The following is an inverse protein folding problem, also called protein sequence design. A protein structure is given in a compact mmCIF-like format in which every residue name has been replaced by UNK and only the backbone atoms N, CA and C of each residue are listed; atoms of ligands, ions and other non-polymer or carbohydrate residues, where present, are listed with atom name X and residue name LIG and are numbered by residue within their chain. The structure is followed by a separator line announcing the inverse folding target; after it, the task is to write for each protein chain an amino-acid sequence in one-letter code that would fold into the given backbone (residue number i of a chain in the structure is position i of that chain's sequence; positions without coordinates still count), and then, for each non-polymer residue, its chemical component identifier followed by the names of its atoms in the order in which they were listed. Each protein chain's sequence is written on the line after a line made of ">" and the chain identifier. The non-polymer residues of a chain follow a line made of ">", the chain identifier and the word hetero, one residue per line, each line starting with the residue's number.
data_IF_541880071060
#
_entry.id   IF_541880071060
#
_cell.length_a   1.000
_cell.length_b   1.000
_cell.length_c   1.000
_cell.angle_alpha   90.00
_cell.angle_beta   90.00
_cell.angle_gamma   90.00
#
_symmetry.space_group_name_H-M   'P 1'
#
loop_
_entity.id
_entity.type
_entity.pdbx_description
1 polymer ?
#
# COMPACT_ATOMS: atom_id res chain seq x y z
N UNK A 1 6.39 1.61 15.63
CA UNK A 1 5.24 0.72 15.32
C UNK A 1 5.24 0.03 16.66
N UNK A 2 4.01 -1.01 16.90
CA UNK A 2 4.38 -1.69 17.59
C UNK A 2 4.76 -3.42 17.05
N UNK A 3 6.18 -4.24 17.85
CA UNK A 3 5.97 -5.20 16.95
C UNK A 3 5.23 -6.28 17.10
N UNK A 4 5.52 -7.15 15.84
CA UNK A 4 4.44 -8.19 15.88
C UNK A 4 4.46 -8.60 13.84
N UNK A 5 3.45 -9.83 13.41
CA UNK A 5 3.71 -9.85 12.09
C UNK A 5 3.42 -8.96 11.13
N UNK A 6 4.03 -8.72 10.24
CA UNK A 6 4.11 -7.57 8.89
C UNK A 6 2.67 -8.09 8.20
N UNK A 7 2.05 -6.82 7.77
CA UNK A 7 0.48 -7.02 7.38
C UNK A 7 0.40 -5.64 5.94
N UNK A 8 -0.54 -6.43 4.99
CA UNK A 8 -0.74 -5.50 3.90
C UNK A 8 -2.72 -5.14 4.64
N UNK A 9 -3.33 -4.12 4.22
CA UNK A 9 -4.61 -3.72 4.20
C UNK A 9 -4.69 -2.91 2.81
N UNK A 10 -6.14 -3.81 2.32
CA UNK A 10 -6.59 -3.48 1.16
C UNK A 10 -8.09 -2.07 1.04
N UNK A 11 -7.88 -0.94 0.77
CA UNK A 11 -9.24 -0.24 0.67
C UNK A 11 -9.04 -0.11 -0.80
N UNK A 12 -10.39 0.70 -0.70
CA UNK A 12 -11.13 1.17 -2.35
C UNK A 12 -11.14 2.61 -1.34
N UNK A 13 -11.00 3.41 -2.75
CA UNK A 13 -10.78 4.92 -2.77
C UNK A 13 -12.40 5.07 -2.43
N UNK A 14 -13.25 4.47 -3.46
CA UNK A 14 -15.01 4.72 -4.18
C UNK A 14 -14.81 5.96 -4.90
N UNK A 15 -13.86 5.59 -6.04
CA UNK A 15 -13.65 6.55 -7.20
C UNK A 15 -13.43 5.87 -8.41
N UNK A 16 -13.64 6.18 -9.32
CA UNK A 16 -13.73 5.59 -10.80
C UNK A 16 -11.80 5.39 -11.40
N UNK A 17 -11.52 3.99 -11.23
CA UNK A 17 -9.85 4.03 -12.12
C UNK A 17 -10.07 4.64 -13.59
N UNK A 18 -11.28 4.50 -14.16
CA UNK A 18 -10.87 4.73 -15.93
C UNK A 18 -10.99 6.39 -16.37
N UNK A 19 -11.12 7.24 -15.06
CA UNK A 19 -11.25 8.70 -14.96
C UNK A 19 -10.08 9.66 -14.02
N UNK A 20 -10.09 8.59 -12.98
CA UNK A 20 -8.60 9.16 -11.89
C UNK A 20 -7.17 8.67 -11.58
N UNK A 21 -6.48 9.60 -11.67
CA UNK A 21 -4.67 8.76 -11.95
C UNK A 21 -4.67 8.79 -10.04
N UNK A 22 -3.32 7.90 -10.23
CA UNK A 22 -2.72 7.68 -8.27
C UNK A 22 -2.23 8.91 -7.97
N UNK A 23 -1.67 9.74 -8.78
CA UNK A 23 -1.27 10.90 -8.14
C UNK A 23 -2.50 12.02 -7.59
N UNK A 24 -3.62 12.43 -9.11
CA UNK A 24 -4.67 12.86 -8.17
C UNK A 24 -5.64 12.36 -7.05
N UNK A 25 -5.69 11.24 -6.86
CA UNK A 25 -6.24 10.39 -5.44
C UNK A 25 -5.17 10.84 -4.64
N UNK A 26 -3.68 10.69 -4.57
CA UNK A 26 -3.30 10.80 -3.88
C UNK A 26 -2.71 12.08 -3.10
N UNK A 27 -2.91 13.39 -3.87
CA UNK A 27 -3.23 14.46 -3.75
C UNK A 27 -4.50 14.73 -2.70
N UNK A 28 -5.51 14.21 -2.86
CA UNK A 28 -7.02 14.48 -2.30
C UNK A 28 -6.85 14.03 -1.34
N UNK A 29 -6.17 12.61 -1.19
CA UNK A 29 -6.26 12.13 0.50
C UNK A 29 -5.13 13.20 1.21
N UNK A 30 -4.56 13.74 0.80
CA UNK A 30 -3.73 14.52 1.17
C UNK A 30 -4.15 15.32 1.82
N UNK A 31 -5.24 15.98 1.36
CA UNK A 31 -6.05 17.21 1.04
C UNK A 31 -6.96 17.10 2.50
N UNK A 32 -7.15 15.99 2.17
CA UNK A 32 -8.67 15.43 3.66
C UNK A 32 -7.90 14.95 4.56
N UNK A 33 -6.63 14.96 4.95
CA UNK A 33 -5.81 14.45 5.90
C UNK A 33 -5.58 13.25 6.25
N UNK A 34 -5.97 12.52 5.34
CA UNK A 34 -5.90 10.84 5.34
C UNK A 34 -4.65 11.04 4.75
N UNK A 35 -4.23 9.22 4.92
CA UNK A 35 -2.94 8.53 4.83
C UNK A 35 -2.64 7.43 4.07
N UNK A 36 -1.57 6.61 4.12
CA UNK A 36 -1.86 5.64 2.95
C UNK A 36 -0.34 5.74 2.90
N UNK A 37 0.34 3.99 2.57
CA UNK A 37 1.76 3.78 1.94
C UNK A 37 1.69 3.94 0.47
N UNK A 38 0.44 3.31 0.05
CA UNK A 38 0.44 3.53 -1.78
C UNK A 38 -0.83 3.66 -2.11
N UNK A 39 -1.07 4.71 -3.13
CA UNK A 39 -2.24 4.42 -3.99
C UNK A 39 -1.75 3.89 -5.20
N UNK A 40 -2.80 2.83 -6.11
CA UNK A 40 -2.63 1.93 -6.60
C UNK A 40 -3.85 1.86 -7.89
N UNK A 41 -3.82 2.32 -9.27
CA UNK A 41 -4.49 2.74 -9.98
C UNK A 41 -4.59 0.98 -10.76
N UNK A 42 -5.56 -0.10 -10.00
CA UNK A 42 -5.40 -1.49 -10.89
C UNK A 42 -5.84 -1.34 -12.30
N UNK A 43 -5.82 -0.08 -13.16
CA UNK A 43 -6.47 -0.26 -14.52
C UNK A 43 -5.12 0.34 -15.05
N UNK A 44 -4.53 0.94 -14.67
CA UNK A 44 -3.31 1.41 -15.23
C UNK A 44 -1.73 0.96 -15.05
N UNK A 45 -1.74 0.72 -13.79
CA UNK A 45 -0.84 0.21 -13.32
C UNK A 45 -0.11 1.74 -12.58
N UNK A 46 -0.32 2.84 -12.52
CA UNK A 46 0.12 4.01 -11.70
C UNK A 46 0.34 3.60 -10.48
N UNK A 47 1.09 3.91 -9.79
CA UNK A 47 1.29 3.84 -8.40
C UNK A 47 1.73 5.03 -7.57
N UNK A 48 1.52 5.77 -6.70
CA UNK A 48 2.04 6.72 -5.72
C UNK A 48 2.18 6.17 -4.32
N UNK A 49 3.67 6.50 -3.75
CA UNK A 49 4.10 5.98 -2.73
C UNK A 49 3.45 7.52 -2.39
N UNK A 50 2.82 7.31 -0.58
CA UNK A 50 2.69 8.78 0.06
C UNK A 50 3.38 8.41 1.55
N UNK A 51 3.56 7.47 1.98
CA UNK A 51 4.53 6.88 3.32
C UNK A 51 5.29 5.71 3.06
N UNK A 52 6.66 6.17 3.61
CA UNK A 52 7.57 4.87 4.02
C UNK A 52 6.34 3.81 4.34
N UNK A 53 6.60 2.41 4.69
CA UNK A 53 5.90 1.59 5.13
C UNK A 53 6.74 1.00 5.98
N UNK A 54 7.73 1.96 6.87
CA UNK A 54 7.82 1.98 8.74
C UNK A 54 7.24 3.12 9.01
N UNK A 55 6.53 4.05 8.55
CA UNK A 55 5.70 4.82 8.78
C UNK A 55 4.43 4.21 9.19
N UNK A 56 3.57 4.63 10.83
CA UNK A 56 2.23 4.80 11.11
C UNK A 56 1.34 5.28 10.12
N UNK A 57 0.21 4.58 9.24
CA UNK A 57 -1.03 5.18 9.18
C UNK A 57 -1.90 5.63 9.82
N UNK A 58 -1.50 6.11 10.69
CA UNK A 58 -2.44 6.66 12.15
C UNK A 58 -3.49 7.10 11.27
N UNK A 59 -4.98 6.47 12.36
CA UNK A 59 -6.47 6.73 11.90
C UNK A 59 -7.29 6.18 10.77
N UNK A 60 -6.34 5.33 9.94
CA UNK A 60 -7.17 4.75 8.50
C UNK A 60 -7.94 3.68 8.75
N UNK A 61 -7.03 2.20 9.96
CA UNK A 61 -7.67 1.54 9.79
C UNK A 61 -9.36 1.56 10.90
N UNK A 62 -8.96 2.11 12.43
CA UNK A 62 -10.37 1.81 13.15
C UNK A 62 -10.21 3.16 13.54
N UNK A 63 -11.38 3.94 14.61
CA UNK A 63 -11.69 4.74 14.92
C UNK A 63 -11.31 5.00 16.14
N UNK A 64 -11.66 3.86 16.90
CA UNK A 64 -11.08 3.56 18.59
C UNK A 64 -9.99 3.16 18.53
N UNK A 65 -9.29 3.50 19.28
CA UNK A 65 -7.76 2.71 20.19
C UNK A 65 -8.43 1.04 20.56
N UNK A 66 -7.23 0.27 20.31
CA UNK A 66 -5.53 0.97 19.54
C UNK A 66 -5.92 0.78 18.12
N UNK A 67 -5.43 1.79 17.47
CA UNK A 67 -5.58 1.85 16.18
C UNK A 67 -4.29 0.46 15.28
N UNK A 68 -5.35 0.20 14.48
CA UNK A 68 -4.71 -1.25 13.97
C UNK A 68 -3.76 -0.71 12.68
N UNK A 69 -3.57 0.62 12.36
CA UNK A 69 -2.47 0.95 11.46
C UNK A 69 -1.81 0.96 11.98
N UNK A 70 -1.16 1.11 13.58
CA UNK A 70 -0.16 1.19 14.33
C UNK A 70 0.27 -0.03 14.83
N UNK A 71 -0.09 -1.14 14.36
CA UNK A 71 0.53 -2.45 14.72
C UNK A 71 1.46 -3.42 14.08
N UNK A 72 2.12 -3.88 14.35
CA UNK A 72 2.95 -5.16 13.81
C UNK A 72 4.28 -4.21 13.07
N UNK A 73 5.35 -5.27 12.36
CA UNK A 73 6.45 -4.39 12.69
C UNK A 73 6.46 -3.44 10.78
N UNK A 74 5.16 -4.09 10.30
CA UNK A 74 5.00 -2.90 9.62
C UNK A 74 3.15 -3.34 9.10
N UNK A 75 2.93 -2.11 8.89
CA UNK A 75 1.26 -2.30 8.78
C UNK A 75 1.31 -1.30 6.88
N UNK A 76 1.18 -2.18 5.98
CA UNK A 76 0.82 -1.63 4.83
C UNK A 76 -0.65 -1.07 4.18
N UNK A 77 -0.72 0.16 4.81
CA UNK A 77 -2.61 -0.01 3.81
C UNK A 77 -1.93 0.52 2.32
N UNK A 78 -3.12 -0.19 1.52
CA UNK A 78 -2.49 0.18 0.17
C UNK A 78 -4.31 0.60 -0.50
N UNK A 79 -4.01 1.88 -0.70
CA UNK A 79 -5.35 2.45 -1.55
C UNK A 79 -5.72 1.94 -3.24
N UNK A 80 -6.75 1.18 -3.11
CA UNK A 80 -6.81 0.77 -4.60
C UNK A 80 -7.47 1.46 -5.43
N UNK A 81 -7.75 2.59 -6.35
CA UNK A 81 -8.40 3.15 -7.35
C UNK A 81 -10.04 2.23 -7.84
N UNK A 82 -11.00 2.58 -7.02
CA UNK A 82 -12.24 1.46 -7.13
C UNK A 82 -13.22 1.93 -6.27
N UNK A 83 -14.53 1.15 -6.65
CA UNK A 83 -15.64 1.15 -5.61
C UNK A 83 -15.52 -0.23 -4.86
N UNK A 84 -16.14 -0.71 -3.58
CA UNK A 84 -16.22 -1.83 -2.62
C UNK A 84 -17.29 -2.67 -3.42
N UNK A 85 -17.88 -1.98 -4.27
CA UNK A 85 -18.86 -2.68 -4.42
C UNK A 85 -18.59 -3.44 -5.37
N UNK A 86 -17.45 -3.27 -6.62
CA UNK A 86 -17.42 -3.38 -7.40
C UNK A 86 -15.80 -4.05 -7.85
N UNK A 87 -15.69 -5.53 -6.91
CA UNK A 87 -13.97 -5.83 -6.47
C UNK A 87 -13.10 -5.17 -7.72
N UNK A 88 -12.05 -4.71 -7.47
CA UNK A 88 -11.07 -4.45 -8.39
C UNK A 88 -9.96 -5.78 -8.87
N UNK A 89 -10.25 -6.98 -8.15
CA UNK A 89 -10.01 -8.06 -9.16
C UNK A 89 -10.35 -8.34 -9.99
N UNK A 90 -11.56 -8.02 -10.45
CA UNK A 90 -11.93 -7.97 -12.19
C UNK A 90 -11.63 -7.10 -13.06
N UNK A 91 -10.84 -6.43 -12.27
CA UNK A 91 -9.89 -5.11 -13.78
C UNK A 91 -8.64 -6.05 -13.93
N UNK A 92 -7.77 -5.78 -14.80
CA UNK A 92 -6.78 -6.17 -15.27
C UNK A 92 -5.54 -6.29 -14.31
N UNK A 93 -5.64 -5.68 -13.30
CA UNK A 93 -4.22 -5.45 -12.31
C UNK A 93 -2.86 -5.43 -12.92
N UNK A 94 -2.75 -4.23 -13.77
CA UNK A 94 -1.88 -3.69 -14.05
C UNK A 94 -0.66 -3.27 -12.89
N UNK A 95 0.71 -3.89 -13.46
CA UNK A 95 1.96 -3.54 -12.36
C UNK A 95 1.38 -3.76 -10.89
N UNK A 96 0.81 -4.96 -10.61
CA UNK A 96 0.57 -6.05 -9.10
C UNK A 96 1.31 -6.18 -8.97
N UNK A 97 2.72 -6.73 -9.78
CA UNK A 97 3.75 -7.63 -9.62
C UNK A 97 4.56 -6.95 -8.39
N UNK A 98 5.29 -5.60 -8.77
CA UNK A 98 5.65 -4.65 -7.99
C UNK A 98 5.51 -4.29 -6.65
N UNK A 99 4.06 -4.22 -7.17
CA UNK A 99 3.60 -3.86 -5.54
C UNK A 99 3.88 -5.10 -4.68
N UNK A 100 3.48 -6.69 -4.98
CA UNK A 100 3.36 -7.44 -4.16
C UNK A 100 5.11 -8.17 -3.91
N UNK A 101 6.07 -7.66 -4.98
CA UNK A 101 7.31 -7.95 -4.41
C UNK A 101 7.85 -7.10 -3.51
N UNK A 102 7.43 -5.63 -3.58
CA UNK A 102 7.64 -4.21 -2.59
C UNK A 102 7.12 -5.00 -1.38
N UNK A 103 5.99 -5.76 -1.22
CA UNK A 103 5.42 -6.11 -0.01
C UNK A 103 5.99 -7.83 0.31
N UNK A 104 6.48 -8.35 -0.56
CA UNK A 104 7.55 -9.25 0.22
C UNK A 104 8.87 -8.96 0.58
N UNK A 105 9.73 -7.90 0.81
CA UNK A 105 10.60 -7.61 1.20
C UNK A 105 10.26 -6.61 2.10
N UNK A 106 9.73 -6.09 2.75
CA UNK A 106 8.42 -6.47 3.94
C UNK A 106 8.52 -7.23 4.76
N UNK A 107 8.39 -8.62 4.45
CA UNK A 107 8.21 -9.87 4.72
C UNK A 107 6.59 -9.86 4.86
N UNK A 108 5.83 -9.20 4.42
CA UNK A 108 4.38 -9.46 4.55
C UNK A 108 3.85 -10.72 3.46
N UNK A 109 3.69 -12.04 4.27
CA UNK A 109 3.39 -13.19 3.84
C UNK A 109 1.93 -13.48 2.75
N UNK A 110 2.00 -13.87 1.74
CA UNK A 110 1.69 -13.91 0.17
C UNK A 110 -0.24 -14.55 0.80
N UNK A 111 -0.52 -14.85 2.11
CA UNK A 111 -1.44 -15.55 2.30
C UNK A 111 -2.65 -14.32 3.16
N UNK A 112 -3.83 -14.78 2.70
CA UNK A 112 -4.85 -14.08 3.14
C UNK A 112 -5.87 -14.73 4.69
N UNK A 113 -5.47 -14.58 5.81
CA UNK A 113 -5.57 -15.58 6.64
C UNK A 113 -7.20 -15.80 6.82
N UNK A 114 -8.07 -14.55 6.99
CA UNK A 114 -9.57 -14.25 7.10
C UNK A 114 -9.96 -15.16 5.90
N UNK A 115 -9.58 -15.78 4.79
CA UNK A 115 -10.16 -15.62 3.36
C UNK A 115 -10.63 -14.45 2.68
N UNK A 116 -11.53 -14.81 1.18
CA UNK A 116 -11.72 -13.86 0.67
C UNK A 116 -12.44 -12.65 1.31
N UNK A 117 -12.29 -11.44 1.35
CA UNK A 117 -13.45 -10.73 1.98
C UNK A 117 -15.08 -10.40 1.39
N UNK A 118 -16.22 -10.28 2.24
CA UNK A 118 -17.44 -10.39 1.06
C UNK A 118 -17.37 -9.55 0.58
N UNK A 119 -18.88 -9.73 0.01
CA UNK A 119 -19.13 -8.64 -0.91
C UNK A 119 -19.91 -7.30 -0.66
N UNK A 120 -19.99 -7.52 0.56
CA UNK A 120 -20.49 -6.41 1.70
C UNK A 120 -20.38 -6.05 2.96
N UNK A 121 -21.67 -5.50 3.66
CA UNK A 121 -20.99 -5.15 5.91
C UNK A 121 -21.31 -6.99 6.09
N UNK A 122 -19.91 -7.36 6.54
CA UNK A 122 -19.72 -8.44 7.16
C UNK A 122 -20.94 -8.12 8.50
N UNK A 123 -21.32 -9.41 9.06
CA UNK A 123 -21.94 -9.52 10.09
C UNK A 123 -20.93 -9.80 11.54
N UNK A 124 -21.18 -8.79 12.41
CA UNK A 124 -19.40 -8.96 13.21
C UNK A 124 -19.04 -10.70 13.48
N UNK A 125 -17.70 -10.98 13.14
CA UNK A 125 -17.05 -12.24 13.65
C UNK A 125 -17.34 -12.11 15.07
N UNK A 126 -16.89 -13.23 15.84
CA UNK A 126 -16.80 -13.28 17.12
C UNK A 126 -14.83 -12.39 17.38
N UNK A 127 -15.39 -11.79 18.09
CA UNK A 127 -14.12 -10.97 18.32
C UNK A 127 -12.59 -11.34 17.97
N UNK A 128 -12.70 -12.13 18.85
CA UNK A 128 -11.84 -13.31 19.22
C UNK A 128 -11.09 -14.19 17.97
N UNK A 129 -11.99 -14.63 17.39
CA UNK A 129 -11.18 -15.22 16.00
C UNK A 129 -10.96 -14.42 15.05
N UNK A 130 -11.58 -12.78 14.98
CA UNK A 130 -10.64 -12.05 13.74
C UNK A 130 -9.41 -11.27 14.66
N UNK A 131 -9.27 -11.44 15.98
CA UNK A 131 -8.08 -11.06 16.88
C UNK A 131 -6.82 -12.17 16.18
N UNK A 132 -7.39 -13.29 16.40
CA UNK A 132 -6.36 -14.33 16.09
C UNK A 132 -5.99 -14.35 14.49
N UNK A 133 -6.88 -14.35 13.88
CA UNK A 133 -6.37 -13.69 11.97
C UNK A 133 -5.85 -13.23 12.02
N UNK A 134 -6.21 -11.77 12.74
CA UNK A 134 -5.46 -10.50 12.44
C UNK A 134 -4.07 -10.90 13.01
N UNK A 135 -3.65 -11.49 14.18
CA UNK A 135 -2.08 -11.48 14.92
C UNK A 135 -1.18 -12.77 13.61
N UNK A 136 -2.40 -13.10 12.90
CA UNK A 136 -1.29 -14.46 11.90
C UNK A 136 -0.30 -13.53 10.87
N UNK A 137 -0.93 -11.66 10.40
CA UNK A 137 -0.51 -11.24 9.19
C UNK A 137 -0.44 -11.81 7.61
N UNK A 138 0.05 -11.12 7.28
CA UNK A 138 -0.01 -11.01 5.68
C UNK A 138 -1.43 -10.09 5.22
N UNK A 139 -2.07 -10.68 4.17
CA UNK A 139 -2.80 -9.71 3.39
C UNK A 139 -4.52 -9.72 4.42
N UNK A 140 -5.01 -8.73 4.43
CA UNK A 140 -6.73 -8.54 5.01
C UNK A 140 -7.51 -6.97 3.93
N UNK A 141 -8.55 -7.44 4.13
CA UNK A 141 -9.81 -6.29 3.46
C UNK A 141 -9.79 -5.46 4.85
N UNK A 142 -9.89 -4.08 4.52
CA UNK A 142 -10.35 -3.25 5.84
C UNK A 142 -11.54 -3.60 6.37
N UNK A 143 -12.62 -4.61 5.34
CA UNK A 143 -13.34 -4.91 6.41
C UNK A 143 -13.46 -6.27 7.48
N UNK A 144 -11.74 -6.95 7.09
CA UNK A 144 -11.65 -7.86 8.28
C UNK A 144 -11.17 -7.56 9.18
N UNK A 145 -10.16 -6.19 9.20
CA UNK A 145 -9.38 -5.42 10.24
C UNK A 145 -10.09 -5.65 11.96
N UNK A 146 -10.12 -5.90 12.97
CA UNK A 146 -10.77 -6.09 14.01
C UNK A 146 -11.55 -4.91 14.47
N UNK A 147 -12.53 -4.72 14.40
CA UNK A 147 -12.69 -3.39 15.15
C UNK A 147 -12.85 -2.33 13.86
N UNK A 148 -12.82 -2.43 12.81
CA UNK A 148 -13.49 -1.52 11.58
C UNK A 148 -14.59 -1.75 11.33
N UNK A 149 -15.26 -0.95 10.62
CA UNK A 149 -16.49 -0.59 10.56
C UNK A 149 -16.56 -0.44 8.68
N UNK A 150 -16.19 -1.26 7.77
CA UNK A 150 -15.95 -0.40 6.49
C UNK A 150 -16.22 -2.15 5.84
N UNK A 151 -16.88 -1.92 4.82
CA UNK A 151 -17.23 -2.91 3.32
C UNK A 151 -15.87 -3.37 2.69
N UNK A 152 -14.79 -1.98 2.67
CA UNK A 152 -13.76 -2.03 1.24
C UNK A 152 -12.66 -3.04 2.00
N UNK A 153 -12.44 -3.90 1.12
CA UNK A 153 -12.21 -2.89 -0.86
C UNK A 153 -13.11 -4.26 -1.29
N UNK A 154 -14.51 -4.57 -0.93
CA UNK A 154 -15.06 -5.52 -1.54
C UNK A 154 -15.04 -7.01 -1.61
N UNK A 155 -15.53 -7.68 -2.53
CA UNK A 155 -14.99 -9.53 -2.51
C UNK A 155 -13.98 -9.27 -3.87
N UNK A 156 -13.19 -9.07 -2.97
CA UNK A 156 -11.78 -9.09 -4.35
C UNK A 156 -11.14 -10.48 -4.16
N UNK A 157 -10.95 -11.01 -5.03
CA UNK A 157 -10.34 -12.78 -4.92
C UNK A 157 -9.03 -12.60 -4.39
N UNK A 158 -8.67 -13.40 -3.74
CA UNK A 158 -7.26 -13.62 -3.23
C UNK A 158 -6.29 -14.30 -3.58
N UNK A 159 -7.40 -15.44 -4.80
CA UNK A 159 -5.98 -16.08 -5.71
C UNK A 159 -6.06 -14.95 -6.50
N UNK A 160 -6.42 -14.61 -7.21
CA UNK A 160 -6.27 -13.74 -8.07
C UNK A 160 -5.05 -12.45 -8.03
N UNK A 161 -5.34 -11.83 -6.54
CA UNK A 161 -4.61 -10.92 -6.41
C UNK A 161 -2.77 -11.31 -5.50
N UNK A 162 -2.90 -12.79 -5.51
CA UNK A 162 -1.62 -13.11 -4.96
C UNK A 162 -0.72 -13.81 -5.47
N UNK A 163 -1.84 -15.07 -7.08
CA UNK A 163 -1.08 -15.60 -7.97
C UNK A 163 0.39 -15.40 -8.24
N UNK A 164 0.30 -14.50 -8.30
CA UNK A 164 1.78 -13.67 -9.14
C UNK A 164 2.83 -14.12 -8.37
N UNK A 165 3.95 -15.39 -8.50
CA UNK A 165 4.85 -15.29 -8.30
C UNK A 165 5.96 -15.74 -9.27
N UNK A 166 6.51 -15.01 -9.81
CA UNK A 166 8.04 -15.29 -10.37
C UNK A 166 8.92 -15.36 -9.08
N UNK A 167 10.03 -16.35 -8.68
CA UNK A 167 10.52 -16.03 -7.51
C UNK A 167 11.47 -14.65 -7.60
N UNK A 168 11.94 -13.89 -6.78
CA UNK A 168 12.22 -12.40 -6.80
C UNK A 168 13.52 -12.77 -7.97
N UNK A 169 13.67 -11.80 -9.30
CA UNK A 169 15.26 -11.85 -8.99
C UNK A 169 16.09 -11.72 -8.08
N UNK A 170 17.36 -11.95 -7.78
CA UNK A 170 18.01 -11.21 -6.95
C UNK A 170 17.96 -9.86 -7.37
N UNK A 171 18.11 -8.80 -6.59
CA UNK A 171 18.05 -7.82 -6.56
C UNK A 171 19.20 -7.15 -7.90
N UNK A 172 18.69 -6.94 -8.84
CA UNK A 172 19.83 -6.50 -9.47
C UNK A 172 20.58 -5.19 -9.07
N UNK A 173 21.70 -5.38 -8.97
CA UNK A 173 22.75 -4.68 -8.62
C UNK A 173 22.48 -3.54 -8.74
N UNK A 174 22.42 -2.66 -7.79
CA UNK A 174 22.45 -1.11 -8.00
C UNK A 174 23.80 -0.87 -8.66
N UNK A 175 24.43 -0.96 -9.89
CA UNK A 175 25.32 -0.22 -10.60
C UNK A 175 25.19 1.12 -10.20
N UNK A 176 26.33 0.89 -8.63
CA UNK A 176 26.58 2.09 -8.02
C UNK A 176 26.65 3.56 -9.23
N UNK A 177 25.55 4.47 -8.41
CA UNK A 177 25.67 5.98 -9.63
C UNK A 177 26.97 6.32 -9.45
N UNK A 178 27.47 6.46 -10.20
CA UNK A 178 29.05 7.41 -10.81
C UNK A 178 28.92 8.03 -9.35
N UNK A 179 30.38 8.22 -8.93
CA UNK A 179 30.27 9.12 -7.88
C UNK A 179 29.76 10.66 -8.79
N UNK A 180 29.36 11.77 -7.55
CA UNK A 180 29.13 12.84 -8.25
C UNK A 180 30.28 13.25 -8.13
N UNK A 181 30.94 14.38 -9.49
CA UNK A 181 31.88 14.96 -9.29
C UNK A 181 32.23 15.96 -8.30
N UNK A 182 33.48 16.04 -7.66
CA UNK A 182 33.81 16.54 -6.41
C UNK A 182 33.08 18.61 -6.85
N UNK A 183 32.30 18.92 -6.03
CA UNK A 183 32.00 20.34 -5.80
C UNK A 183 33.15 20.81 -6.05
N UNK A 184 34.34 21.55 -7.18
CA UNK A 184 34.95 22.62 -7.12
C UNK A 184 35.09 23.44 -6.32
N UNK A 185 35.59 23.76 -5.31
CA UNK A 185 35.46 24.88 -4.19
C UNK A 185 36.46 25.96 -5.28
N UNK A 186 35.99 26.75 -6.30
CA UNK A 186 36.59 28.19 -6.21
C UNK A 186 36.92 28.97 -5.31
N UNK A 187 38.37 29.49 -5.03
CA UNK A 187 39.05 29.96 -4.81
C UNK A 187 38.84 31.46 -3.71
N UNK A 188 37.35 31.64 -4.46
CA UNK A 188 36.58 33.29 -3.78
C UNK A 188 35.54 32.93 -3.47
N UNK A 189 34.84 31.84 -3.09
CA UNK A 189 33.57 31.85 -2.19
C UNK A 189 32.43 31.86 -3.21
N UNK A 190 32.32 32.24 -4.23
CA UNK A 190 31.27 32.41 -4.77
C UNK A 190 30.80 30.53 -5.37
N UNK A 191 29.28 30.58 -5.67
CA UNK A 191 28.74 29.15 -5.77
C UNK A 191 28.49 29.34 -6.97
N UNK A 192 28.71 28.67 -8.22
CA UNK A 192 27.71 28.96 -9.56
C UNK A 192 27.21 28.19 -9.70
N UNK A 193 25.59 28.13 -9.64
CA UNK A 193 24.50 27.38 -9.67
C UNK A 193 24.88 26.87 -11.17
N UNK A 194 25.31 25.72 -11.68
CA UNK A 194 25.08 25.26 -12.69
C UNK A 194 23.76 25.53 -13.73
N UNK A 195 23.95 26.72 -14.83
CA UNK A 195 23.08 26.90 -15.84
C UNK A 195 21.87 25.76 -16.40
N UNK A 196 20.58 25.96 -16.51
CA UNK A 196 19.99 24.97 -17.28
C UNK A 196 20.67 25.08 -18.38
N UNK A 197 20.45 23.31 -19.20
CA UNK A 197 21.16 22.64 -20.32
C UNK A 197 19.56 23.06 -21.33
N UNK A 198 19.65 23.90 -22.14
CA UNK A 198 18.56 23.92 -23.15
C UNK A 198 19.71 22.87 -24.33
N UNK A 199 18.99 22.09 -25.07
CA UNK A 199 19.18 21.49 -25.90
C UNK A 199 18.21 20.25 -26.54
#
# INVERSE_FOLDING_TARGET
>A
MKGGAPRAVWLTTESDPASLTAQAVARRLVGDGRCGHLVWNPRTGETVQMLPATAPAGGELTAAAPDRACEGRVCVIIRVIGWSHAPFTDLPLCDLDPILSWLDSWEVPRRWPAGAPPSGLQAPHPRSSSERLWARGGHFGHSQVPGAQASAPGAVCPQRLLAQARPPNPPRALTAPAPLPPIERAADGQRHYAGAVSG
#
